data_IF_219013979759
#
_entry.id   IF_219013979759
#
_cell.length_a   1.000
_cell.length_b   1.000
_cell.length_c   1.000
_cell.angle_alpha   90.00
_cell.angle_beta   90.00
_cell.angle_gamma   90.00
#
_symmetry.space_group_name_H-M   'P 1'
#
loop_
_entity.id
_entity.type
_entity.pdbx_description
1 polymer ?
#
# COMPACT_ATOMS: atom_id res chain seq x y z
N UNK A 1 27.22 -7.51 -3.04
CA UNK A 1 27.28 -6.47 -2.52
C UNK A 1 25.67 -5.64 -3.09
N UNK A 2 25.24 -5.91 -4.20
CA UNK A 2 23.71 -5.49 -3.90
C UNK A 2 22.79 -6.31 -3.22
N UNK A 3 23.32 -7.29 -2.90
CA UNK A 3 22.11 -8.37 -1.95
C UNK A 3 22.25 -7.31 -0.44
N UNK A 4 23.01 -6.79 0.14
CA UNK A 4 23.64 -6.35 1.03
C UNK A 4 22.81 -4.56 1.16
N UNK A 5 22.80 -4.22 -0.17
CA UNK A 5 22.27 -2.77 -0.34
C UNK A 5 20.49 -3.33 -0.28
N UNK A 6 20.50 -4.27 -0.82
CA UNK A 6 18.95 -4.70 -0.60
C UNK A 6 18.50 -4.47 0.84
N UNK A 7 19.64 -4.87 1.72
CA UNK A 7 18.62 -5.24 3.27
C UNK A 7 18.88 -3.30 3.63
N UNK A 8 20.01 -2.96 3.36
CA UNK A 8 19.86 -1.80 4.07
C UNK A 8 18.99 -0.89 3.67
N UNK A 9 18.76 -0.56 2.24
CA UNK A 9 17.68 -0.18 1.61
C UNK A 9 16.08 -0.39 2.19
N UNK A 10 15.74 -1.81 2.62
CA UNK A 10 14.41 -1.69 3.33
C UNK A 10 14.62 -1.16 4.62
N UNK A 11 15.69 -0.89 5.51
CA UNK A 11 15.53 -0.30 7.27
C UNK A 11 15.31 1.09 6.58
N UNK A 12 16.29 1.42 5.65
CA UNK A 12 16.19 2.94 5.21
C UNK A 12 15.06 3.77 5.32
N UNK A 13 13.98 2.55 4.46
CA UNK A 13 12.50 2.81 3.57
C UNK A 13 11.84 2.99 5.00
N UNK A 14 12.16 1.85 5.23
CA UNK A 14 11.43 2.06 7.47
C UNK A 14 11.45 3.23 8.22
N UNK A 15 12.72 3.32 8.34
CA UNK A 15 12.80 4.95 8.99
C UNK A 15 12.64 6.02 7.88
N UNK A 16 12.42 5.90 6.71
CA UNK A 16 12.22 6.97 6.13
C UNK A 16 10.71 7.42 5.94
N UNK A 17 9.90 6.55 5.59
CA UNK A 17 8.30 6.75 5.69
C UNK A 17 7.84 6.61 7.24
N UNK A 18 8.40 8.18 7.99
CA UNK A 18 7.77 8.77 9.09
C UNK A 18 7.18 9.87 8.51
N UNK A 19 6.20 10.76 9.90
CA UNK A 19 5.19 11.76 9.59
C UNK A 19 5.75 12.89 8.75
N UNK A 20 6.81 12.93 8.81
CA UNK A 20 7.76 13.93 7.99
C UNK A 20 7.65 13.74 6.50
N UNK A 21 8.34 12.61 6.39
CA UNK A 21 8.09 12.04 5.01
C UNK A 21 6.74 11.88 4.06
N UNK A 22 5.91 11.91 5.12
CA UNK A 22 4.57 11.56 4.47
C UNK A 22 3.73 12.78 4.06
N UNK A 23 3.80 13.92 5.12
CA UNK A 23 3.45 15.61 5.04
C UNK A 23 4.37 15.93 3.83
N UNK A 24 6.08 15.43 3.32
CA UNK A 24 6.00 16.34 2.31
C UNK A 24 5.52 15.45 0.79
N UNK A 25 5.60 14.21 1.26
CA UNK A 25 4.68 13.03 -0.19
C UNK A 25 3.29 14.09 -0.02
N UNK A 26 2.55 14.35 0.67
CA UNK A 26 1.10 15.18 0.38
C UNK A 26 1.07 16.08 0.13
N UNK A 27 2.76 17.05 0.21
CA UNK A 27 2.83 18.62 -0.27
C UNK A 27 3.08 18.17 -2.09
N UNK A 28 3.99 17.47 -1.85
CA UNK A 28 4.85 17.42 -3.26
C UNK A 28 4.40 16.73 -4.72
N UNK A 29 3.87 15.06 -3.71
CA UNK A 29 3.41 14.36 -4.49
C UNK A 29 4.66 13.58 -5.44
N UNK A 30 5.77 13.48 -5.45
CA UNK A 30 6.80 13.07 -6.30
C UNK A 30 6.58 11.36 -6.45
N UNK A 31 6.75 11.13 -7.70
CA UNK A 31 7.22 9.68 -8.45
C UNK A 31 8.28 9.15 -7.18
N UNK A 32 9.02 9.84 -7.03
CA UNK A 32 10.07 9.66 -6.15
C UNK A 32 10.01 8.55 -4.88
N UNK A 33 9.35 9.40 -4.53
CA UNK A 33 8.46 9.27 -2.95
C UNK A 33 7.76 7.94 -2.95
N UNK A 34 6.51 8.01 -4.02
CA UNK A 34 5.78 7.00 -4.17
C UNK A 34 6.34 5.88 -4.37
N UNK A 35 7.49 5.84 -5.16
CA UNK A 35 7.71 4.16 -5.23
C UNK A 35 8.97 3.70 -4.20
N UNK A 36 9.00 4.53 -3.07
CA UNK A 36 9.60 4.02 -1.57
C UNK A 36 8.24 3.50 -0.65
N UNK A 37 7.22 4.57 -0.57
CA UNK A 37 6.08 3.86 -0.64
C UNK A 37 5.58 2.12 -1.17
N UNK A 38 5.22 2.40 -2.09
CA UNK A 38 5.13 1.01 -3.29
C UNK A 38 6.12 0.05 -2.99
N UNK A 39 6.98 0.45 -2.66
CA UNK A 39 8.30 -0.33 -2.64
C UNK A 39 8.01 -1.82 -1.28
N UNK A 40 8.03 -0.74 -0.48
CA UNK A 40 7.72 -1.21 1.06
C UNK A 40 6.17 -1.97 1.53
N UNK A 41 5.46 -1.37 0.96
CA UNK A 41 3.69 -1.66 1.42
C UNK A 41 3.44 -2.89 0.40
N UNK A 42 3.79 -2.71 -0.77
CA UNK A 42 3.26 -3.55 -1.54
C UNK A 42 3.62 -5.06 -1.43
N UNK A 43 4.57 -5.42 -1.21
CA UNK A 43 4.95 -6.81 -0.86
C UNK A 43 4.12 -7.45 0.46
N UNK A 44 4.47 -6.51 0.99
CA UNK A 44 3.25 -6.88 2.28
C UNK A 44 2.02 -6.83 2.10
N UNK A 45 1.24 -5.93 1.74
CA UNK A 45 -0.54 -5.95 0.99
C UNK A 45 -0.28 -7.25 0.63
N UNK A 46 0.06 -7.69 -0.44
CA UNK A 46 0.09 -8.89 -1.17
C UNK A 46 0.58 -9.99 -0.45
N UNK A 47 1.36 -10.30 0.81
CA UNK A 47 1.80 -11.37 1.46
C UNK A 47 0.12 -11.62 2.50
N UNK A 48 -0.19 -9.94 3.04
CA UNK A 48 -1.27 -10.22 3.55
C UNK A 48 -2.51 -10.61 3.26
N UNK A 49 -2.65 -10.62 2.02
CA UNK A 49 -4.16 -10.88 1.02
C UNK A 49 -3.87 -12.19 0.83
N UNK A 50 -2.42 -13.34 1.06
CA UNK A 50 -2.36 -14.11 0.33
C UNK A 50 -2.42 -14.98 1.54
N UNK A 51 -2.36 -14.80 2.94
CA UNK A 51 -2.44 -15.09 4.30
C UNK A 51 -4.07 -15.40 4.57
N UNK A 52 -4.84 -14.39 4.28
CA UNK A 52 -6.18 -14.43 4.41
C UNK A 52 -6.99 -15.00 3.30
N UNK A 53 -6.35 -16.28 2.61
CA UNK A 53 -6.68 -16.53 1.61
C UNK A 53 -7.39 -16.06 0.15
N UNK A 54 -6.30 -14.80 -0.48
CA UNK A 54 -6.89 -14.59 -1.33
C UNK A 54 -5.86 -15.30 -2.70
N UNK A 55 -5.80 -15.65 -3.85
CA UNK A 55 -5.08 -16.42 -4.54
C UNK A 55 -4.24 -15.24 -5.04
N UNK A 56 -2.74 -15.42 -5.23
CA UNK A 56 -1.89 -14.38 -5.84
C UNK A 56 -2.40 -13.24 -6.59
N UNK A 57 -3.35 -13.74 -8.05
CA UNK A 57 -3.83 -13.01 -8.98
C UNK A 57 -4.97 -12.07 -8.45
N UNK A 58 -5.45 -12.48 -7.31
CA UNK A 58 -6.57 -11.72 -6.75
C UNK A 58 -5.80 -10.36 -5.53
N UNK A 59 -4.98 -11.20 -4.93
CA UNK A 59 -3.78 -10.40 -4.10
C UNK A 59 -3.18 -9.20 -5.21
N UNK A 60 -2.76 -9.75 -6.32
CA UNK A 60 -2.00 -8.58 -7.05
C UNK A 60 -2.79 -7.47 -7.42
N UNK A 61 -4.12 -8.03 -7.98
CA UNK A 61 -5.30 -6.94 -8.53
C UNK A 61 -5.42 -5.50 -7.00
N UNK A 62 -5.75 -6.47 -6.18
CA UNK A 62 -6.13 -5.73 -4.80
C UNK A 62 -4.85 -4.62 -4.55
N UNK A 63 -3.71 -5.13 -4.40
CA UNK A 63 -2.43 -4.28 -4.10
C UNK A 63 -2.52 -3.16 -5.15
N UNK A 64 -2.28 -3.37 -6.64
CA UNK A 64 -2.28 -2.45 -7.46
C UNK A 64 -3.42 -1.33 -7.39
N UNK A 65 -4.99 -1.95 -6.79
CA UNK A 65 -5.73 -1.34 -6.65
C UNK A 65 -5.23 -0.12 -5.59
N UNK A 66 -5.18 -0.84 -4.44
CA UNK A 66 -4.30 -0.19 -2.82
C UNK A 66 -3.61 1.21 -3.47
N UNK A 67 -2.50 0.64 -4.09
CA UNK A 67 -1.43 1.30 -4.77
C UNK A 67 -1.71 2.65 -5.37
N UNK A 68 -3.47 2.81 -5.96
CA UNK A 68 -3.95 3.67 -7.03
C UNK A 68 -4.39 4.16 -5.84
N UNK A 69 -5.07 4.03 -4.97
CA UNK A 69 -5.85 4.65 -3.98
C UNK A 69 -4.99 5.44 -3.48
N UNK A 70 -4.04 5.02 -2.79
CA UNK A 70 -2.56 5.50 -2.01
C UNK A 70 -2.45 6.53 -2.80
N UNK A 71 -2.23 6.47 -3.69
CA UNK A 71 -1.84 8.09 -5.07
C UNK A 71 -2.71 8.86 -4.89
N UNK A 72 -4.09 8.66 -5.38
CA UNK A 72 -4.46 8.99 -5.29
C UNK A 72 -5.57 10.16 -3.96
N UNK A 73 -5.51 9.49 -2.98
CA UNK A 73 -6.28 9.89 -1.88
C UNK A 73 -5.18 10.03 -0.73
N UNK A 74 -4.39 10.76 -0.97
CA UNK A 74 -3.06 10.33 0.30
C UNK A 74 -3.47 11.84 0.66
N UNK A 75 -3.36 13.18 0.12
CA UNK A 75 -3.92 14.51 0.95
C UNK A 75 -5.16 14.37 1.36
N UNK A 76 -5.56 12.99 1.44
CA UNK A 76 -7.04 12.64 2.67
C UNK A 76 -6.34 12.27 4.10
N UNK A 77 -5.14 11.80 4.28
CA UNK A 77 -4.62 10.92 5.14
C UNK A 77 -4.22 11.64 6.27
N UNK A 78 -5.00 11.34 7.70
CA UNK A 78 -4.62 11.94 8.39
C UNK A 78 -3.91 11.39 9.42
N UNK A 79 -2.48 12.05 9.97
CA UNK A 79 -1.99 11.07 10.88
C UNK A 79 -2.57 11.59 12.60
N UNK A 80 -3.01 12.18 12.71
CA UNK A 80 -3.77 12.24 13.92
C UNK A 80 -4.72 11.53 13.91
N UNK A 81 -5.39 10.48 13.01
CA UNK A 81 -6.51 9.72 12.92
C UNK A 81 -6.18 8.41 13.18
N UNK A 82 -5.39 7.91 13.03
CA UNK A 82 -4.44 6.74 12.74
C UNK A 82 -2.86 6.75 11.98
N UNK A 83 -2.45 5.05 12.25
CA UNK A 83 -1.15 5.63 11.59
C UNK A 83 -1.69 5.39 10.07
N UNK A 84 -0.25 5.33 9.23
CA UNK A 84 -0.36 5.16 7.92
C UNK A 84 -0.59 3.80 7.07
N UNK A 85 0.08 3.03 7.80
CA UNK A 85 -0.01 1.41 8.02
C UNK A 85 -1.30 1.12 8.03
N UNK A 86 -2.73 1.70 9.20
CA UNK A 86 -3.81 1.37 9.27
C UNK A 86 -4.37 1.63 8.11
N UNK A 87 -4.22 2.87 7.70
CA UNK A 87 -4.86 3.62 6.89
C UNK A 87 -4.94 3.00 5.21
N UNK A 88 -3.01 2.14 5.28
CA UNK A 88 -3.17 1.99 3.93
C UNK A 88 -3.57 0.35 4.05
N UNK A 89 -3.72 -0.15 5.22
CA UNK A 89 -4.33 -1.80 5.20
C UNK A 89 -6.03 -1.49 5.10
N UNK A 90 -6.91 -0.51 5.55
CA UNK A 90 -7.98 -0.11 5.32
C UNK A 90 -8.26 0.00 4.26
N UNK A 91 -7.38 0.85 3.13
CA UNK A 91 -8.16 0.41 1.92
C UNK A 91 -7.96 -0.60 0.86
N UNK A 92 -6.47 -1.89 1.19
CA UNK A 92 -6.52 -3.01 0.95
C UNK A 92 -7.50 -3.60 0.95
N UNK A 93 -8.07 -3.69 2.27
CA UNK A 93 -9.26 -3.93 3.13
C UNK A 93 -10.83 -3.77 2.30
N UNK A 94 -10.91 -2.86 2.05
CA UNK A 94 -12.38 -2.10 1.43
C UNK A 94 -12.67 -2.49 -0.22
N UNK A 95 -10.71 -2.55 -1.10
CA UNK A 95 -10.79 -2.68 -2.24
C UNK A 95 -11.14 -4.72 -2.30
N UNK A 96 -10.26 -5.44 -1.21
CA UNK A 96 -10.92 -6.60 -1.43
C UNK A 96 -12.42 -7.27 -0.89
N UNK A 97 -13.41 -6.09 -0.34
CA UNK A 97 -14.72 -6.50 -0.31
C UNK A 97 -15.14 -5.66 -1.21
N UNK A 98 -14.82 -4.89 -1.97
CA UNK A 98 -15.31 -4.27 -3.25
C UNK A 98 -15.48 -5.44 -4.14
N UNK A 99 -14.17 -6.00 -4.07
CA UNK A 99 -13.82 -6.76 -5.23
C UNK A 99 -14.90 -8.17 -5.52
N UNK A 100 -14.76 -8.83 -4.12
CA UNK A 100 -15.25 -9.56 -4.06
C UNK A 100 -17.02 -9.18 -3.93
N UNK A 101 -17.50 -8.60 -4.12
CA UNK A 101 -18.64 -8.22 -3.82
C UNK A 101 -19.11 -8.46 -5.44
N UNK A 102 -18.36 -7.26 -6.68
CA UNK A 102 -18.59 -7.63 -7.89
C UNK A 102 -18.43 -9.04 -8.20
N UNK A 103 -17.76 -9.70 -7.84
CA UNK A 103 -17.23 -11.41 -8.31
C UNK A 103 -18.94 -11.91 -7.89
N UNK A 104 -19.55 -11.65 -7.07
CA UNK A 104 -20.75 -12.26 -6.36
C UNK A 104 -22.00 -11.58 -7.17
N UNK A 105 -21.80 -10.73 -7.41
CA UNK A 105 -23.25 -9.83 -8.14
C UNK A 105 -22.94 -10.07 -9.71
N UNK A 106 -21.78 -10.74 -10.09
CA UNK A 106 -22.35 -10.67 -11.63
C UNK A 106 -23.31 -12.00 -11.60
N UNK A 107 -23.92 -11.81 -12.86
CA UNK A 107 -24.74 -12.81 -13.08
C UNK A 107 -24.21 -13.76 -14.62
N UNK A 108 -24.59 -14.96 -14.22
CA UNK A 108 -23.91 -15.73 -15.29
C UNK A 108 -25.08 -16.99 -15.78
#
# INVERSE_FOLDING_TARGET
MCYIDSCAKKYVTMVEINKDFIKKFQAEKKKKDFEIIFNFYAPKIKSLLVRNGADVTLAEDIMHDTMINIWDKIHLYNPEKGSFSSWIYTIARNNRIDLLRKKSSQPY
#
